data_IF_067632392274
#
_entry.id   IF_067632392274
#
_cell.length_a   1.000
_cell.length_b   1.000
_cell.length_c   1.000
_cell.angle_alpha   90.00
_cell.angle_beta   90.00
_cell.angle_gamma   90.00
#
_symmetry.space_group_name_H-M   'P 1'
#
loop_
_entity.id
_entity.type
_entity.pdbx_description
1 polymer ?
#
# COMPACT_ATOMS: atom_id res chain seq x y z
N UNK A 1 -11.80 -7.75 4.37
CA UNK A 1 -10.55 -7.35 4.35
C UNK A 1 -10.41 -6.07 3.52
N UNK A 2 -9.62 -5.05 4.13
CA UNK A 2 -9.36 -3.74 3.08
C UNK A 2 -7.64 -3.56 2.76
N UNK A 3 -7.78 -3.40 1.65
CA UNK A 3 -6.66 -2.66 0.62
C UNK A 3 -6.69 -1.17 0.46
N UNK A 4 -5.58 -0.48 1.09
CA UNK A 4 -5.43 0.70 0.83
C UNK A 4 -4.25 1.06 -0.05
N UNK A 5 -4.16 1.82 -0.85
CA UNK A 5 -3.27 2.32 -1.68
C UNK A 5 -3.02 3.85 -1.94
N UNK A 6 -1.73 4.33 -1.37
CA UNK A 6 -1.36 5.59 -1.21
C UNK A 6 0.01 5.34 -2.49
N UNK A 7 -0.69 6.78 -3.51
CA UNK A 7 0.06 7.08 -4.60
C UNK A 7 1.04 8.35 -4.65
N UNK A 8 2.01 8.31 -4.19
CA UNK A 8 3.54 9.21 -4.11
C UNK A 8 4.05 9.26 -5.78
N UNK A 9 4.38 10.90 -5.95
CA UNK A 9 5.26 10.69 -7.31
C UNK A 9 6.09 9.85 -6.84
N UNK A 10 7.19 9.75 -6.29
CA UNK A 10 8.32 8.80 -6.07
C UNK A 10 8.05 7.16 -5.98
N UNK A 11 6.94 6.75 -4.70
CA UNK A 11 6.82 6.20 -4.23
C UNK A 11 5.51 5.28 -4.26
N UNK A 12 4.60 4.24 -4.67
CA UNK A 12 3.79 3.46 -4.27
C UNK A 12 3.57 2.99 -3.08
N UNK A 13 2.78 2.63 -2.00
CA UNK A 13 2.61 2.47 -1.15
C UNK A 13 1.27 1.14 -0.86
N UNK A 14 1.53 0.14 -0.65
CA UNK A 14 0.43 -1.00 -0.31
C UNK A 14 -0.28 -1.62 1.20
N UNK A 15 -1.04 -1.23 1.28
CA UNK A 15 -1.31 -2.12 2.73
C UNK A 15 -2.57 -3.18 2.59
N UNK A 16 -2.08 -3.96 3.14
CA UNK A 16 -3.43 -5.25 3.32
C UNK A 16 -4.28 -5.16 5.03
N UNK A 17 -5.17 -5.00 5.70
CA UNK A 17 -5.80 -4.68 6.51
C UNK A 17 -6.61 -5.94 6.53
N UNK A 18 -6.45 -6.49 7.90
CA UNK A 18 -7.64 -7.48 8.44
C UNK A 18 -9.14 -7.06 8.82
N UNK A 19 -10.12 -7.87 8.77
CA UNK A 19 -11.49 -6.78 9.49
C UNK A 19 -11.24 -5.87 10.58
N UNK A 20 -10.39 -6.32 11.71
CA UNK A 20 -10.26 -5.13 12.59
C UNK A 20 -9.25 -4.05 12.15
N UNK A 21 -8.70 -4.21 11.11
CA UNK A 21 -7.96 -2.91 10.99
C UNK A 21 -6.35 -3.24 11.12
N UNK A 22 -5.90 -4.52 11.84
CA UNK A 22 -4.64 -5.02 11.83
C UNK A 22 -3.77 -5.32 10.46
N UNK A 23 -2.83 -4.65 10.48
CA UNK A 23 -2.06 -4.48 9.06
C UNK A 23 -1.45 -6.34 9.10
N UNK A 24 -1.91 -7.05 7.82
CA UNK A 24 -1.71 -8.16 7.92
C UNK A 24 -0.19 -8.12 6.53
N UNK A 25 0.23 -7.23 5.68
CA UNK A 25 1.34 -7.01 4.95
C UNK A 25 1.08 -5.72 4.53
N UNK A 26 2.57 -5.35 4.47
CA UNK A 26 2.74 -4.07 3.72
C UNK A 26 3.80 -4.05 2.60
N UNK A 27 3.41 -3.39 1.36
CA UNK A 27 4.45 -3.33 0.10
C UNK A 27 4.59 -1.84 -0.23
N UNK A 28 5.94 -1.62 -0.39
CA UNK A 28 6.13 -0.87 -1.06
C UNK A 28 7.31 -0.59 -2.22
N UNK A 29 6.98 0.14 -3.45
CA UNK A 29 7.63 0.28 -4.86
C UNK A 29 7.92 1.21 -5.47
N UNK A 30 8.58 1.79 -5.83
CA UNK A 30 9.05 2.87 -6.65
C UNK A 30 7.70 3.27 -7.68
N UNK A 31 7.62 4.45 -7.45
CA UNK A 31 6.72 5.36 -8.81
C UNK A 31 7.33 4.81 -9.64
N UNK A 32 6.58 4.27 -11.52
CA UNK A 32 7.39 3.89 -12.93
C UNK A 32 7.40 5.10 -13.18
N UNK A 33 8.88 6.13 -13.70
CA UNK A 33 9.00 6.96 -14.56
C UNK A 33 8.29 6.28 -15.80
N UNK A 34 7.31 6.84 -16.36
CA UNK A 34 6.94 7.04 -17.73
C UNK A 34 8.04 8.18 -18.38
#
# INVERSE_FOLDING_TARGET
MRIGIDLGGSKIEGILLDNGGTELARTRVPTPAG
#
